data_IF_219167166564
#
_entry.id   IF_219167166564
#
_cell.length_a   1.000
_cell.length_b   1.000
_cell.length_c   1.000
_cell.angle_alpha   90.00
_cell.angle_beta   90.00
_cell.angle_gamma   90.00
#
_symmetry.space_group_name_H-M   'P 1'
#
loop_
_entity.id
_entity.type
_entity.pdbx_description
1 polymer ?
#
# COMPACT_ATOMS: atom_id res chain seq x y z
N UNK A 1 -26.49 10.47 58.08
CA UNK A 1 -27.22 10.88 56.85
C UNK A 1 -26.50 10.78 55.83
N UNK A 2 -26.44 10.01 54.78
CA UNK A 2 -25.60 9.66 53.04
C UNK A 2 -26.40 10.61 52.13
N UNK A 3 -25.79 11.73 51.69
CA UNK A 3 -25.97 12.01 50.65
C UNK A 3 -24.44 11.84 49.49
N UNK A 4 -24.69 10.61 48.54
CA UNK A 4 -24.35 10.50 47.52
C UNK A 4 -24.37 11.87 46.68
N UNK A 5 -23.15 11.38 45.76
CA UNK A 5 -22.62 12.00 44.59
C UNK A 5 -21.91 11.57 44.07
N UNK A 6 -22.61 10.37 43.25
CA UNK A 6 -22.46 9.96 41.56
C UNK A 6 -21.31 10.90 40.88
N UNK A 7 -20.16 10.74 40.52
CA UNK A 7 -19.51 11.68 38.63
C UNK A 7 -20.11 10.58 38.23
N UNK A 8 -20.61 11.27 36.95
CA UNK A 8 -21.03 11.19 35.74
C UNK A 8 -19.91 10.61 35.27
N UNK A 9 -20.35 9.35 34.78
CA UNK A 9 -20.47 8.59 33.20
C UNK A 9 -19.65 9.24 32.59
N UNK A 10 -17.90 9.52 32.64
CA UNK A 10 -17.25 9.97 31.57
C UNK A 10 -17.42 8.93 30.24
N UNK A 11 -18.22 9.56 29.10
CA UNK A 11 -18.17 8.58 27.62
C UNK A 11 -16.77 8.94 27.52
N UNK A 12 -16.01 8.49 27.81
CA UNK A 12 -14.19 7.99 26.79
C UNK A 12 -14.99 7.94 25.27
N UNK A 13 -14.01 8.67 24.76
CA UNK A 13 -13.92 8.60 23.56
C UNK A 13 -14.63 6.95 23.24
N UNK A 14 -15.45 7.20 22.50
CA UNK A 14 -15.75 6.06 21.63
C UNK A 14 -14.65 6.41 20.76
N UNK A 15 -14.26 4.89 20.43
CA UNK A 15 -12.53 4.34 19.94
C UNK A 15 -13.72 4.56 18.29
N UNK A 16 -13.21 5.52 17.48
CA UNK A 16 -13.94 5.91 16.35
C UNK A 16 -13.12 4.56 15.91
N UNK A 17 -14.20 3.78 15.28
CA UNK A 17 -14.04 2.32 14.63
C UNK A 17 -13.20 2.76 13.56
N UNK A 18 -11.74 2.37 13.17
CA UNK A 18 -11.22 2.34 12.06
C UNK A 18 -11.95 2.79 11.17
N UNK A 19 -12.19 3.41 10.27
CA UNK A 19 -13.02 4.40 8.72
C UNK A 19 -13.54 2.70 8.55
N UNK A 20 -14.43 2.26 8.36
CA UNK A 20 -14.81 1.55 7.48
C UNK A 20 -14.06 1.39 6.21
N UNK A 21 -12.98 0.12 5.64
CA UNK A 21 -12.87 -0.40 4.54
C UNK A 21 -14.52 -0.99 4.11
N UNK A 22 -14.92 0.09 3.85
CA UNK A 22 -15.86 0.21 2.86
C UNK A 22 -14.98 0.20 1.32
N UNK A 23 -14.23 -0.39 1.41
CA UNK A 23 -13.48 -0.87 0.11
C UNK A 23 -14.84 -0.82 -1.16
N UNK A 24 -14.99 0.47 -1.44
CA UNK A 24 -16.22 0.70 -1.71
C UNK A 24 -16.52 -0.22 -2.86
N UNK A 25 -18.00 -0.60 -2.88
CA UNK A 25 -18.82 -1.57 -3.91
C UNK A 25 -18.16 -1.27 -5.21
N UNK A 26 -17.39 -1.18 -5.62
CA UNK A 26 -17.27 -1.22 -7.25
C UNK A 26 -17.03 -2.38 -7.65
N UNK A 27 -18.15 -2.72 -8.75
CA UNK A 27 -18.43 -4.10 -8.81
C UNK A 27 -17.02 -4.95 -9.15
N UNK A 28 -17.28 -6.31 -8.93
CA UNK A 28 -15.62 -6.79 -8.95
C UNK A 28 -15.56 -6.87 -10.02
N UNK A 29 -14.73 -5.87 -10.55
CA UNK A 29 -13.78 -5.94 -12.24
C UNK A 29 -12.76 -6.95 -11.95
N UNK A 30 -12.29 -8.02 -12.29
CA UNK A 30 -11.76 -8.85 -12.73
C UNK A 30 -10.57 -8.11 -12.87
N UNK A 31 -9.43 -7.89 -11.35
CA UNK A 31 -8.64 -7.18 -11.54
C UNK A 31 -7.21 -7.88 -12.85
N UNK A 32 -6.89 -6.94 -13.85
CA UNK A 32 -5.83 -7.57 -14.25
C UNK A 32 -4.40 -7.97 -13.53
N UNK A 33 -3.67 -9.37 -13.69
CA UNK A 33 -2.88 -9.76 -12.89
C UNK A 33 -2.02 -8.80 -11.98
N UNK A 34 -1.33 -7.75 -12.91
CA UNK A 34 -0.97 -6.19 -12.47
C UNK A 34 -0.96 -5.81 -11.15
N UNK A 35 -2.70 -5.53 -11.59
CA UNK A 35 -3.58 -5.39 -10.45
C UNK A 35 -3.49 -5.74 -8.81
N UNK A 36 -3.89 -6.57 -9.19
CA UNK A 36 -3.39 -8.10 -7.91
C UNK A 36 -2.27 -8.38 -7.40
N UNK A 37 -1.27 -8.32 -8.04
CA UNK A 37 0.26 -8.03 -7.26
C UNK A 37 0.31 -6.71 -6.84
N UNK A 38 0.11 -5.61 -7.24
CA UNK A 38 0.18 -4.41 -6.81
C UNK A 38 -0.82 -4.21 -5.01
N UNK A 39 -1.66 -4.85 -5.24
CA UNK A 39 -2.61 -5.10 -4.19
C UNK A 39 -1.74 -5.75 -2.71
N UNK A 40 -1.90 -6.69 -3.45
CA UNK A 40 -0.67 -7.94 -2.58
C UNK A 40 0.85 -7.42 -1.93
N UNK A 41 0.97 -6.99 -3.03
CA UNK A 41 2.69 -6.38 -2.41
C UNK A 41 2.09 -4.80 -1.19
N UNK A 42 1.23 -3.86 -1.40
CA UNK A 42 0.94 -3.10 -0.41
C UNK A 42 -0.16 -3.56 0.71
N UNK A 43 -0.55 -4.80 0.70
CA UNK A 43 -0.51 -5.11 2.23
C UNK A 43 0.57 -5.35 2.54
N UNK A 44 1.33 -6.13 1.93
CA UNK A 44 2.75 -7.08 2.77
C UNK A 44 3.19 -5.70 3.07
N UNK A 45 3.12 -4.76 2.27
CA UNK A 45 4.43 -3.44 2.92
C UNK A 45 3.70 -2.51 4.05
N UNK A 46 2.62 -2.86 4.25
CA UNK A 46 1.86 -2.22 5.38
C UNK A 46 1.81 -3.24 6.45
N UNK A 47 2.18 -4.68 6.17
CA UNK A 47 2.70 -5.01 7.47
C UNK A 47 4.01 -5.30 8.09
N UNK A 48 4.95 -5.21 6.68
CA UNK A 48 6.36 -4.91 7.09
C UNK A 48 6.45 -4.08 8.32
N UNK A 49 5.48 -2.28 7.74
CA UNK A 49 5.87 -1.44 8.52
C UNK A 49 5.52 -1.33 9.83
N UNK A 50 4.58 -1.80 10.31
CA UNK A 50 3.35 -2.28 11.48
C UNK A 50 4.72 -2.93 12.07
N UNK A 51 5.46 -4.06 11.55
CA UNK A 51 6.07 -4.99 12.48
C UNK A 51 7.75 -4.22 12.40
N UNK A 52 7.82 -3.02 11.56
CA UNK A 52 9.24 -2.11 12.19
C UNK A 52 9.95 -3.14 10.77
N UNK A 53 9.92 -3.67 10.00
CA UNK A 53 10.90 -4.51 9.23
C UNK A 53 11.54 -3.81 7.90
N UNK A 54 12.07 -2.79 8.08
CA UNK A 54 12.53 -2.14 7.17
C UNK A 54 13.21 -2.50 6.32
N UNK A 55 14.15 -3.66 5.92
CA UNK A 55 14.43 -3.98 4.77
C UNK A 55 13.37 -5.11 3.89
N UNK A 56 12.29 -5.84 4.56
CA UNK A 56 11.03 -5.73 3.80
C UNK A 56 10.30 -4.33 3.17
N UNK A 57 10.10 -3.74 3.94
CA UNK A 57 9.24 -2.56 3.86
C UNK A 57 10.04 -1.85 2.50
N UNK A 58 11.62 -1.53 2.92
CA UNK A 58 12.31 -0.77 1.55
C UNK A 58 11.98 -2.23 0.17
N UNK A 59 12.01 -3.39 0.37
CA UNK A 59 12.39 -4.18 -1.15
C UNK A 59 11.02 -4.32 -1.54
N UNK A 60 9.79 -3.81 -0.77
CA UNK A 60 8.55 -4.31 -1.50
C UNK A 60 8.30 -2.84 -2.06
N UNK A 61 8.25 -1.70 -1.29
CA UNK A 61 8.53 -0.73 -2.05
C UNK A 61 9.21 -0.17 -3.74
N UNK A 62 10.02 -1.13 -3.29
CA UNK A 62 11.36 -0.97 -4.70
C UNK A 62 9.94 -1.96 -5.59
N UNK A 63 9.79 -3.27 -5.33
CA UNK A 63 9.02 -3.64 -6.43
C UNK A 63 7.91 -3.27 -6.81
N UNK A 64 7.11 -2.16 -6.10
CA UNK A 64 6.34 -1.50 -6.46
C UNK A 64 6.65 -0.76 -7.16
N UNK A 65 7.44 0.39 -7.01
CA UNK A 65 8.22 1.40 -7.95
C UNK A 65 8.53 0.87 -9.56
N UNK A 66 9.27 -0.55 -9.49
CA UNK A 66 9.40 -1.05 -10.72
C UNK A 66 8.22 -1.39 -11.71
N UNK A 67 7.29 -2.03 -10.90
CA UNK A 67 6.04 -2.61 -11.67
C UNK A 67 5.48 -0.99 -12.04
N UNK A 68 5.80 -0.08 -11.18
CA UNK A 68 4.80 1.19 -11.59
C UNK A 68 5.76 2.18 -12.88
N UNK A 69 7.02 1.74 -12.64
CA UNK A 69 7.80 2.68 -13.52
C UNK A 69 7.78 1.98 -15.08
N UNK A 70 8.42 3.01 -15.58
CA UNK A 70 8.27 2.62 -17.36
C UNK A 70 9.42 1.40 -17.13
N UNK A 71 9.71 0.15 -18.16
CA UNK A 71 10.60 -0.79 -18.23
C UNK A 71 11.94 0.27 -18.51
N UNK A 72 13.11 -0.18 -17.79
CA UNK A 72 14.29 0.41 -18.08
C UNK A 72 14.54 0.35 -19.83
N UNK A 73 14.45 1.54 -20.78
CA UNK A 73 14.79 1.83 -22.15
C UNK A 73 16.14 1.02 -22.21
N UNK A 74 16.26 -0.08 -23.06
CA UNK A 74 17.40 -0.80 -23.43
C UNK A 74 18.09 0.77 -24.07
N UNK A 75 19.65 0.66 -23.52
CA UNK A 75 20.19 1.50 -23.86
C UNK A 75 20.45 1.56 -25.04
N UNK A 76 20.60 2.88 -26.02
CA UNK A 76 20.63 2.81 -27.15
C UNK A 76 21.53 1.64 -27.83
N UNK A 77 21.55 0.83 -28.78
CA UNK A 77 22.50 0.05 -29.42
C UNK A 77 22.68 0.90 -30.34
N UNK A 78 23.70 1.99 -30.35
CA UNK A 78 24.18 2.34 -31.75
C UNK A 78 24.99 1.88 -32.36
N UNK A 79 23.81 0.63 -33.27
CA UNK A 79 24.36 0.07 -34.34
C UNK A 79 24.11 0.37 -35.71
N UNK A 80 23.22 1.45 -36.42
CA UNK A 80 22.86 1.78 -37.25
C UNK A 80 24.02 3.05 -38.32
N UNK A 81 25.63 2.81 -38.09
CA UNK A 81 26.31 4.00 -38.75
C UNK A 81 27.39 2.91 -38.72
N UNK A 82 27.58 2.01 -39.29
CA UNK A 82 28.42 1.29 -40.13
C UNK A 82 27.97 0.19 -41.05
N UNK A 83 27.82 0.96 -42.20
CA UNK A 83 27.23 -0.19 -43.31
C UNK A 83 26.79 0.61 -44.41
N UNK A 84 28.18 1.77 -44.39
CA UNK A 84 27.99 2.47 -45.92
C UNK A 84 29.57 2.86 -46.07
N UNK A 85 30.43 1.60 -46.37
CA UNK A 85 31.46 1.76 -47.02
C UNK A 85 31.89 0.75 -48.47
#
# INVERSE_FOLDING_TARGET
>A
MTTDRSPSEGVGPTRTQPASLERGALAPADPSSRAALIAELASTLSCAVAFGDEVTARVVHEAIGRLLGPAPAPERRASWRRRSS
#
